data_IF_229958561703
#
_entry.id   IF_229958561703
#
_cell.length_a   1.000
_cell.length_b   1.000
_cell.length_c   1.000
_cell.angle_alpha   90.00
_cell.angle_beta   90.00
_cell.angle_gamma   90.00
#
_symmetry.space_group_name_H-M   'P 1'
#
loop_
_entity.id
_entity.type
_entity.pdbx_description
1 polymer ?
#
# COMPACT_ATOMS: atom_id res chain seq x y z
N UNK A 1 -7.68 27.48 -3.37
CA UNK A 1 -6.98 26.84 -2.68
C UNK A 1 -7.29 25.09 -2.53
N UNK A 2 -6.98 24.27 -3.23
CA UNK A 2 -7.32 22.94 -3.12
C UNK A 2 -7.20 21.90 -2.37
N UNK A 3 -7.92 21.59 -1.32
CA UNK A 3 -8.01 20.77 -0.07
C UNK A 3 -6.89 19.79 -0.33
N UNK A 4 -6.05 19.08 -0.03
CA UNK A 4 -4.94 18.09 -0.25
C UNK A 4 -5.64 17.10 0.12
N UNK A 5 -6.82 16.84 1.32
CA UNK A 5 -7.19 15.79 1.68
C UNK A 5 -8.57 15.78 1.88
N UNK A 6 -9.47 14.82 1.73
CA UNK A 6 -11.24 14.77 2.13
C UNK A 6 -11.11 13.87 3.14
N UNK A 7 -12.51 13.49 3.91
CA UNK A 7 -12.42 12.81 5.23
C UNK A 7 -13.78 12.61 4.90
N UNK A 8 -14.19 11.37 5.08
CA UNK A 8 -15.84 11.13 4.50
C UNK A 8 -16.27 10.34 5.72
N UNK A 9 -17.35 10.44 6.68
CA UNK A 9 -17.74 9.76 7.71
C UNK A 9 -18.15 8.28 6.76
N UNK A 10 -18.08 6.85 7.43
CA UNK A 10 -18.45 5.98 6.91
C UNK A 10 -19.53 5.31 7.97
N UNK A 11 -20.59 4.58 7.12
CA UNK A 11 -21.70 3.98 7.80
C UNK A 11 -21.44 2.07 7.35
N UNK A 12 -21.95 1.33 8.47
CA UNK A 12 -21.71 0.12 7.83
C UNK A 12 -22.92 -0.32 6.42
N UNK A 13 -22.31 -1.22 5.61
CA UNK A 13 -23.12 -1.70 4.13
C UNK A 13 -22.07 -0.41 3.30
N UNK A 14 -22.90 -0.06 2.41
CA UNK A 14 -22.98 0.81 1.00
C UNK A 14 -22.80 2.27 1.63
N UNK A 15 -21.93 2.94 1.22
CA UNK A 15 -21.57 4.26 1.40
C UNK A 15 -21.99 4.96 0.18
N UNK A 16 -22.49 6.27 0.06
CA UNK A 16 -22.61 7.17 -1.35
C UNK A 16 -21.29 7.16 -1.75
N UNK A 17 -20.98 7.79 -3.52
CA UNK A 17 -19.42 8.01 -4.06
C UNK A 17 -19.24 9.24 -3.64
N UNK A 18 -18.14 9.37 -3.79
CA UNK A 18 -17.48 10.90 -3.11
C UNK A 18 -16.75 11.24 -4.33
N UNK A 19 -16.56 12.76 -4.88
CA UNK A 19 -16.00 12.94 -5.49
C UNK A 19 -14.77 13.71 -5.27
N UNK A 20 -13.34 13.57 -5.67
CA UNK A 20 -12.25 14.32 -4.85
C UNK A 20 -11.51 14.29 -6.22
N UNK A 21 -11.17 15.44 -6.39
CA UNK A 21 -10.23 16.14 -7.62
C UNK A 21 -10.83 15.18 -9.00
N UNK A 22 -10.07 14.65 -9.72
CA UNK A 22 -10.36 13.39 -11.01
C UNK A 22 -11.04 12.49 -10.49
N UNK A 23 -10.79 12.12 -9.29
CA UNK A 23 -11.35 10.60 -9.07
C UNK A 23 -12.50 10.70 -8.34
N UNK A 24 -13.66 9.57 -8.86
CA UNK A 24 -15.18 8.72 -8.51
C UNK A 24 -14.18 7.98 -7.12
N UNK A 25 -14.99 8.27 -5.89
CA UNK A 25 -14.70 7.11 -5.22
C UNK A 25 -15.96 6.28 -4.55
N UNK A 26 -15.82 5.25 -4.55
CA UNK A 26 -17.05 4.27 -4.27
C UNK A 26 -16.98 3.39 -3.14
N UNK A 27 -16.78 3.53 -1.94
CA UNK A 27 -16.79 2.88 -0.43
C UNK A 27 -17.98 1.67 -0.91
N UNK A 28 -17.60 0.87 -1.86
CA UNK A 28 -18.44 -0.10 -2.49
C UNK A 28 -19.41 -0.88 -0.92
N UNK A 29 -18.20 -1.15 0.33
CA UNK A 29 -19.23 -1.69 1.26
C UNK A 29 -18.13 -1.58 2.51
N UNK A 30 -18.57 -1.45 3.44
CA UNK A 30 -17.98 -1.20 4.76
C UNK A 30 -18.22 -1.86 6.00
N UNK A 31 -17.81 -3.49 6.20
CA UNK A 31 -17.92 -4.67 7.01
C UNK A 31 -16.92 -4.07 8.83
N UNK A 32 -17.80 -4.19 9.38
CA UNK A 32 -17.52 -3.98 11.07
C UNK A 32 -17.94 -5.33 11.84
N UNK A 33 -17.23 -5.92 12.35
CA UNK A 33 -16.94 -7.70 12.79
C UNK A 33 -17.24 -7.13 14.19
N UNK A 34 -18.24 -7.26 14.74
CA UNK A 34 -18.24 -7.40 16.26
C UNK A 34 -18.28 -8.29 17.38
N UNK A 35 -17.88 -9.55 16.60
CA UNK A 35 -17.09 -10.45 17.56
C UNK A 35 -15.88 -10.98 16.26
N UNK A 36 -14.76 -10.58 16.75
CA UNK A 36 -13.79 -11.70 15.49
C UNK A 36 -13.60 -13.42 15.27
N UNK A 37 -13.48 -14.15 14.67
CA UNK A 37 -14.04 -14.95 13.91
C UNK A 37 -12.55 -15.90 14.30
N UNK A 38 -11.53 -15.39 14.35
CA UNK A 38 -10.21 -15.44 14.36
C UNK A 38 -9.28 -14.36 14.90
N UNK A 39 -8.36 -14.22 15.66
CA UNK A 39 -7.48 -13.48 15.74
C UNK A 39 -6.26 -12.46 14.35
N UNK A 40 -6.54 -13.22 13.06
CA UNK A 40 -6.06 -12.86 11.90
C UNK A 40 -7.21 -12.59 10.94
N UNK A 41 -8.41 -11.89 11.40
CA UNK A 41 -9.39 -11.86 10.48
C UNK A 41 -9.82 -10.32 10.82
N UNK A 42 -10.26 -9.84 9.67
CA UNK A 42 -10.44 -8.09 9.55
C UNK A 42 -11.79 -7.76 10.40
N UNK A 43 -11.04 -7.22 11.55
CA UNK A 43 -11.93 -6.19 12.49
C UNK A 43 -13.26 -5.30 11.53
N UNK A 44 -12.35 -4.60 11.31
CA UNK A 44 -13.00 -3.67 9.83
C UNK A 44 -12.18 -4.13 8.68
N UNK A 45 -13.18 -3.74 7.52
CA UNK A 45 -12.70 -3.92 6.26
C UNK A 45 -13.66 -2.88 5.40
N UNK A 46 -12.93 -2.17 4.45
CA UNK A 46 -14.03 -1.33 3.47
C UNK A 46 -13.32 -1.76 1.82
N UNK A 47 -14.48 -2.28 1.14
CA UNK A 47 -14.16 -2.56 -0.43
C UNK A 47 -14.31 -1.29 -0.83
N UNK A 48 -13.53 -1.05 -1.79
CA UNK A 48 -13.34 0.13 -2.17
C UNK A 48 -13.26 0.10 -3.60
N UNK A 49 -14.06 1.15 -4.85
CA UNK A 49 -13.60 1.28 -6.29
C UNK A 49 -13.42 2.54 -6.17
N UNK A 50 -12.06 2.99 -6.96
CA UNK A 50 -12.01 4.02 -7.71
C UNK A 50 -11.91 4.41 -8.99
N UNK A 51 -12.06 5.22 -9.49
CA UNK A 51 -12.90 5.58 -11.08
C UNK A 51 -11.28 6.83 -11.40
N UNK A 52 -11.00 6.80 -12.21
CA UNK A 52 -9.89 7.81 -12.82
C UNK A 52 -9.86 7.70 -14.50
N UNK A 53 -10.88 8.72 -14.90
CA UNK A 53 -10.60 8.66 -16.75
C UNK A 53 -10.93 7.43 -17.23
N UNK A 54 -12.22 6.56 -16.39
CA UNK A 54 -12.54 5.08 -17.06
C UNK A 54 -11.58 3.64 -16.39
N UNK A 55 -10.23 3.88 -15.85
CA UNK A 55 -10.00 3.28 -15.39
C UNK A 55 -10.44 3.02 -13.97
N UNK A 56 -10.82 1.52 -13.66
CA UNK A 56 -11.44 0.90 -12.20
C UNK A 56 -10.19 0.66 -11.65
N UNK A 57 -9.97 1.31 -10.38
CA UNK A 57 -8.89 0.36 -9.63
C UNK A 57 -10.25 -0.12 -8.39
N UNK A 58 -10.04 -1.42 -8.03
CA UNK A 58 -10.55 -2.16 -7.02
C UNK A 58 -9.92 -2.55 -5.64
N UNK A 59 -10.01 -2.48 -4.44
CA UNK A 59 -9.13 -2.89 -3.57
C UNK A 59 -9.62 -2.50 -2.17
N UNK A 60 -9.26 -2.94 -1.25
CA UNK A 60 -9.79 -3.29 0.38
C UNK A 60 -8.94 -2.42 1.05
N UNK A 61 -9.47 -2.01 2.04
CA UNK A 61 -8.73 -1.16 3.51
C UNK A 61 -9.40 -2.47 4.62
N UNK A 62 -7.98 -2.32 5.21
CA UNK A 62 -8.40 -3.51 6.49
C UNK A 62 -7.49 -3.00 7.90
N UNK A 63 -8.42 -3.30 8.95
CA UNK A 63 -7.66 -3.48 10.28
C UNK A 63 -8.24 -4.74 11.09
N UNK A 64 -7.26 -5.26 12.06
CA UNK A 64 -7.38 -6.55 13.23
C UNK A 64 -6.35 -5.98 13.71
N UNK A 65 -6.67 -5.97 15.20
CA UNK A 65 -5.75 -6.44 16.36
C UNK A 65 -5.66 -8.19 16.63
N UNK A 66 -4.08 -7.60 15.95
CA UNK A 66 -3.13 -8.74 16.08
C UNK A 66 -2.85 -9.07 17.48
N UNK A 67 -2.38 -11.13 17.66
CA UNK A 67 -2.31 -11.28 19.03
C UNK A 67 -1.10 -10.85 19.80
N UNK A 68 -0.62 -9.54 19.65
CA UNK A 68 0.95 -8.94 20.12
C UNK A 68 0.43 -7.43 20.52
N UNK A 69 -0.88 -6.91 20.43
CA UNK A 69 -1.59 -5.59 20.60
C UNK A 69 -1.18 -4.46 19.94
N UNK A 70 -0.76 -5.42 18.59
CA UNK A 70 -0.36 -4.43 17.42
C UNK A 70 -1.77 -4.37 16.64
N UNK A 71 -2.19 -3.70 16.01
CA UNK A 71 -3.33 -3.27 15.17
C UNK A 71 -2.61 -3.47 13.58
N UNK A 72 -3.05 -4.21 12.98
CA UNK A 72 -1.97 -4.41 11.93
C UNK A 72 -2.96 -3.62 11.02
N UNK A 73 -2.44 -3.66 9.83
CA UNK A 73 -3.52 -2.70 8.61
C UNK A 73 -2.59 -3.03 7.26
N UNK A 74 -3.40 -3.07 6.17
CA UNK A 74 -3.09 -2.73 5.02
C UNK A 74 -3.07 -1.43 4.38
N UNK A 75 -3.30 -0.50 5.05
CA UNK A 75 -3.43 0.77 4.76
C UNK A 75 -2.64 2.00 5.72
N UNK A 76 -2.18 3.00 5.34
CA UNK A 76 -2.57 3.68 3.79
C UNK A 76 -2.44 3.02 2.15
N UNK A 77 -3.17 3.03 1.00
CA UNK A 77 -2.97 2.43 0.35
C UNK A 77 -2.88 3.29 -0.83
N UNK A 78 -1.97 3.34 -1.64
CA UNK A 78 -1.44 4.37 -2.83
C UNK A 78 -2.36 3.93 -3.95
N UNK A 79 -2.56 4.59 -4.73
CA UNK A 79 -3.17 4.67 -5.70
C UNK A 79 -3.30 6.14 -6.56
N UNK A 80 -2.07 6.37 -8.30
CA UNK A 80 -1.77 7.48 -8.78
C UNK A 80 -1.18 8.32 -7.87
N UNK A 81 -1.76 9.43 -7.56
CA UNK A 81 -0.56 10.44 -6.96
C UNK A 81 -1.64 10.68 -5.12
N UNK A 82 -2.51 9.58 -4.84
CA UNK A 82 -3.28 9.55 -3.65
C UNK A 82 -3.40 8.50 -2.73
N UNK A 83 -3.58 8.76 -1.52
CA UNK A 83 -3.18 7.76 -0.27
C UNK A 83 -4.88 7.68 0.35
N UNK A 84 -5.47 6.22 0.09
CA UNK A 84 -6.73 5.48 1.25
C UNK A 84 -6.32 5.12 2.06
N UNK A 85 -6.87 5.73 3.35
CA UNK A 85 -6.94 5.29 4.81
C UNK A 85 -8.02 5.38 5.45
N UNK A 86 -7.99 4.91 6.49
CA UNK A 86 -9.07 4.87 7.52
C UNK A 86 -8.65 5.10 9.23
N UNK A 87 -9.45 6.09 9.13
CA UNK A 87 -9.49 7.42 10.31
C UNK A 87 -10.77 5.72 11.84
N UNK A 88 -10.03 5.43 12.00
CA UNK A 88 -11.28 4.92 13.16
C UNK A 88 -10.90 5.33 15.05
N UNK A 89 -12.22 6.21 14.97
CA UNK A 89 -12.22 6.60 16.60
C UNK A 89 -13.32 5.99 17.26
N UNK A 90 -13.32 5.15 18.15
CA UNK A 90 -14.28 4.44 18.90
C UNK A 90 -15.21 3.57 18.06
N UNK A 91 -16.35 3.71 17.75
CA UNK A 91 -17.33 3.36 16.69
C UNK A 91 -17.66 4.03 15.36
N UNK A 92 -16.58 4.51 15.63
CA UNK A 92 -16.98 5.75 13.91
C UNK A 92 -15.56 5.38 12.95
N UNK A 93 -15.98 5.78 11.71
CA UNK A 93 -15.11 4.67 10.65
C UNK A 93 -15.29 6.19 9.71
N UNK A 94 -14.29 6.79 9.63
CA UNK A 94 -13.89 7.40 7.96
C UNK A 94 -12.77 7.22 7.41
N UNK A 95 -13.44 7.18 5.91
CA UNK A 95 -12.39 7.51 4.92
C UNK A 95 -12.06 8.56 4.59
N UNK A 96 -10.19 8.37 5.07
CA UNK A 96 -9.32 9.43 4.75
C UNK A 96 -8.77 9.57 3.14
N UNK A 97 -8.93 10.50 2.11
CA UNK A 97 -8.11 10.41 1.15
C UNK A 97 -7.12 11.68 1.19
N UNK A 98 -6.25 11.30 0.54
CA UNK A 98 -5.33 13.05 0.64
C UNK A 98 -3.99 12.36 -0.84
N UNK A 99 -3.44 13.55 -1.40
CA UNK A 99 -2.52 13.30 -2.04
C UNK A 99 -1.31 12.58 -1.25
N UNK A 100 -0.64 12.13 -2.10
CA UNK A 100 0.85 11.37 -1.34
C UNK A 100 2.05 12.60 -1.02
N UNK A 101 2.49 12.18 -0.37
CA UNK A 101 4.04 13.13 0.31
C UNK A 101 4.87 12.22 0.81
N UNK A 102 5.92 12.79 0.62
CA UNK A 102 7.78 12.16 1.00
C UNK A 102 7.36 11.83 2.74
N UNK A 103 7.95 10.63 3.03
CA UNK A 103 8.16 10.53 4.32
C UNK A 103 6.48 9.69 4.97
N UNK A 104 5.81 9.47 4.19
CA UNK A 104 4.95 8.60 4.95
C UNK A 104 4.76 7.53 4.00
N UNK A 105 4.47 6.32 5.18
CA UNK A 105 4.12 4.97 4.73
C UNK A 105 3.42 4.69 3.74
N UNK A 106 3.13 3.83 2.81
CA UNK A 106 1.90 3.96 1.75
C UNK A 106 1.97 2.30 1.30
N UNK A 107 1.01 1.50 1.33
CA UNK A 107 0.76 0.26 0.19
C UNK A 107 0.85 0.17 -1.00
N UNK A 108 1.67 -0.15 -1.65
CA UNK A 108 0.84 -0.11 -3.51
C UNK A 108 0.92 -1.59 -3.84
N UNK A 109 -0.50 -1.40 -4.12
CA UNK A 109 -1.07 -3.49 -4.83
C UNK A 109 -0.63 -3.29 -6.05
N UNK A 110 -0.05 -4.73 -5.99
CA UNK A 110 0.38 -5.66 -7.02
C UNK A 110 -0.58 -4.84 -8.67
N UNK A 111 0.68 -4.66 -9.64
CA UNK A 111 0.35 -3.99 -10.81
C UNK A 111 -0.65 -2.53 -10.58
N UNK A 112 0.21 -1.67 -9.06
CA UNK A 112 -0.65 -0.46 -9.58
C UNK A 112 0.51 0.32 -9.48
N UNK A 113 0.29 1.81 -9.41
CA UNK A 113 1.56 2.68 -9.64
C UNK A 113 1.06 3.78 -8.16
N UNK A 114 1.92 4.03 -7.61
CA UNK A 114 2.11 4.94 -7.14
C UNK A 114 2.84 6.30 -7.66
N UNK A 115 2.37 7.85 -7.63
CA UNK A 115 3.25 8.79 -7.92
C UNK A 115 2.99 10.33 -6.77
N UNK A 116 4.57 10.10 -6.32
CA UNK A 116 5.11 11.18 -5.55
C UNK A 116 5.43 12.27 -6.52
N UNK A 117 5.67 13.12 -6.63
CA UNK A 117 6.38 14.62 -6.89
C UNK A 117 6.03 14.26 -8.58
N UNK A 118 7.42 13.99 -8.84
CA UNK A 118 7.83 13.35 -10.08
C UNK A 118 8.28 11.90 -10.53
N UNK A 119 8.43 11.03 -9.41
CA UNK A 119 8.64 9.68 -8.85
C UNK A 119 7.48 8.71 -9.41
N UNK A 120 7.27 8.18 -10.20
CA UNK A 120 6.52 6.97 -10.36
C UNK A 120 7.07 5.57 -10.37
N UNK A 121 6.12 4.92 -9.01
CA UNK A 121 6.53 3.18 -8.72
C UNK A 121 5.83 2.50 -9.03
N UNK A 122 5.64 1.94 -9.62
CA UNK A 122 5.26 0.67 -10.18
C UNK A 122 5.70 -0.76 -9.57
N UNK A 123 4.79 -1.28 -8.54
CA UNK A 123 4.69 -2.58 -7.85
C UNK A 123 4.75 -3.40 -9.31
N UNK A 124 5.75 -4.53 -9.79
CA UNK A 124 5.65 -4.76 -11.06
C UNK A 124 4.95 -5.89 -11.48
N UNK A 125 5.65 -7.23 -10.53
CA UNK A 125 5.37 -8.64 -10.54
C UNK A 125 6.40 -8.78 -9.45
N UNK A 126 6.35 -10.26 -9.01
CA UNK A 126 6.78 -10.72 -7.95
C UNK A 126 7.27 -12.04 -8.33
N UNK A 127 8.06 -12.95 -8.23
CA UNK A 127 8.53 -14.79 -8.56
C UNK A 127 9.11 -15.11 -6.81
N UNK A 128 7.94 -16.20 -7.32
CA UNK A 128 8.28 -17.11 -5.77
C UNK A 128 9.41 -18.09 -6.29
N UNK A 129 10.15 -17.90 -5.27
CA UNK A 129 11.30 -19.21 -5.51
C UNK A 129 11.26 -19.80 -3.92
N UNK A 130 11.74 -21.36 -4.26
CA UNK A 130 12.23 -22.35 -3.19
C UNK A 130 13.56 -22.64 -3.19
N UNK A 131 14.38 -23.22 -2.72
CA UNK A 131 15.78 -24.23 -2.58
C UNK A 131 15.28 -25.29 -2.39
N UNK A 132 15.80 -26.13 -2.67
CA UNK A 132 15.92 -28.13 -2.63
C UNK A 132 17.78 -28.08 -1.87
N UNK A 133 17.70 -29.31 -0.55
CA UNK A 133 18.49 -29.49 -0.33
C UNK A 133 19.59 -30.49 -1.62
N UNK A 134 20.40 -31.79 -1.21
CA UNK A 134 20.81 -32.45 -2.19
C UNK A 134 20.16 -34.04 -2.52
N UNK A 135 19.05 -33.86 -1.30
CA UNK A 135 17.70 -34.89 -1.46
C UNK A 135 16.85 -34.61 -2.57
N UNK A 136 16.65 -33.51 -2.69
CA UNK A 136 15.66 -32.70 -3.06
C UNK A 136 14.28 -32.36 -2.31
N UNK A 137 14.80 -32.14 -0.80
CA UNK A 137 13.61 -31.42 0.09
C UNK A 137 14.08 -30.00 0.16
N UNK A 138 13.05 -29.60 0.19
CA UNK A 138 12.24 -27.89 0.36
C UNK A 138 13.63 -27.79 1.55
N UNK A 139 14.22 -26.56 1.48
CA UNK A 139 14.94 -26.01 2.84
C UNK A 139 14.30 -24.54 2.79
N UNK A 140 14.38 -23.60 1.86
CA UNK A 140 13.76 -22.39 2.05
C UNK A 140 12.61 -22.07 1.07
N UNK A 141 12.08 -21.26 1.51
CA UNK A 141 11.22 -20.28 0.51
C UNK A 141 11.39 -18.78 0.36
N UNK A 142 11.57 -18.27 -0.98
CA UNK A 142 11.87 -16.56 -1.08
C UNK A 142 10.83 -16.12 -2.01
N UNK A 143 10.90 -14.76 -1.88
CA UNK A 143 10.05 -14.02 -3.30
C UNK A 143 11.29 -12.98 -3.40
N UNK A 144 11.21 -12.62 -5.02
CA UNK A 144 12.22 -12.38 -5.59
C UNK A 144 10.93 -10.95 -6.05
N UNK A 145 10.91 -9.84 -5.74
CA UNK A 145 9.82 -8.56 -5.78
C UNK A 145 10.41 -7.88 -7.15
N UNK A 146 9.65 -7.45 -8.27
CA UNK A 146 9.79 -6.06 -9.02
C UNK A 146 9.19 -4.90 -9.27
N UNK A 147 10.00 -3.60 -8.97
CA UNK A 147 9.33 -2.50 -8.93
C UNK A 147 9.98 -1.88 -10.33
N UNK A 148 8.62 -0.98 -10.88
CA UNK A 148 9.80 -0.23 -12.07
C UNK A 148 9.03 1.46 -11.54
N UNK A 149 10.81 2.18 -11.30
CA UNK A 149 10.60 3.33 -11.34
C UNK A 149 10.75 4.06 -12.41
N UNK A 150 9.95 5.51 -12.72
CA UNK A 150 9.84 6.40 -13.69
C UNK A 150 10.27 7.36 -12.94
N UNK A 151 10.69 8.35 -13.29
CA UNK A 151 10.53 10.17 -13.51
C UNK A 151 11.24 10.65 -14.30
N UNK A 152 10.29 11.23 -15.89
CA UNK A 152 10.61 12.18 -16.95
C UNK A 152 10.62 10.78 -17.70
N UNK A 153 11.20 10.65 -18.94
CA UNK A 153 11.65 9.84 -19.57
C UNK A 153 12.65 8.27 -19.43
N UNK A 154 13.10 8.59 -18.26
CA UNK A 154 13.73 8.16 -17.40
C UNK A 154 12.83 6.83 -16.59
N UNK A 155 13.61 5.42 -16.78
CA UNK A 155 13.19 4.35 -15.51
C UNK A 155 14.22 3.50 -15.32
N UNK A 156 13.65 2.86 -14.34
CA UNK A 156 14.93 1.75 -13.69
C UNK A 156 13.94 0.49 -13.07
N UNK A 157 14.09 -0.77 -13.81
CA UNK A 157 13.31 -1.60 -12.78
C UNK A 157 14.46 -1.79 -11.33
N UNK A 158 13.85 -2.07 -10.55
CA UNK A 158 14.62 -2.90 -9.36
C UNK A 158 13.88 -4.19 -8.83
N UNK A 159 14.93 -5.12 -8.05
CA UNK A 159 14.89 -5.94 -8.00
C UNK A 159 15.17 -6.12 -6.35
N UNK A 160 14.36 -6.83 -5.79
CA UNK A 160 14.60 -7.17 -3.97
C UNK A 160 14.22 -8.32 -3.62
N UNK A 161 15.08 -9.40 -2.82
CA UNK A 161 14.51 -10.08 -2.20
C UNK A 161 14.23 -10.85 -0.90
N UNK A 162 13.33 -11.17 -0.58
CA UNK A 162 12.69 -11.05 0.82
C UNK A 162 12.89 -12.72 1.33
N UNK A 163 13.61 -13.28 2.41
CA UNK A 163 13.60 -14.18 2.81
C UNK A 163 12.13 -14.14 3.56
N UNK A 164 11.52 -15.75 3.77
CA UNK A 164 9.87 -15.57 4.39
C UNK A 164 10.56 -15.91 6.18
N UNK A 165 12.11 -15.25 6.78
CA UNK A 165 12.39 -14.66 8.06
C UNK A 165 11.50 -13.38 8.50
N UNK A 166 11.08 -13.12 9.77
CA UNK A 166 10.79 -11.51 10.00
C UNK A 166 11.75 -10.75 10.39
N UNK A 167 12.87 -11.09 10.06
CA UNK A 167 13.88 -10.06 10.83
C UNK A 167 14.57 -9.06 9.86
N UNK A 168 13.86 -7.58 10.37
CA UNK A 168 14.37 -6.33 10.17
C UNK A 168 15.04 -6.38 8.31
N UNK A 169 13.95 -5.98 7.65
CA UNK A 169 13.91 -5.33 6.60
C UNK A 169 14.30 -3.90 6.04
N UNK A 170 15.36 -3.46 6.35
CA UNK A 170 15.27 -1.85 6.23
C UNK A 170 16.06 -1.98 5.08
N UNK A 171 15.18 -2.77 3.64
CA UNK A 171 16.27 -2.56 2.18
C UNK A 171 15.93 -1.41 2.14
N UNK A 172 16.89 -0.50 1.88
CA UNK A 172 16.74 0.45 1.13
C UNK A 172 17.10 0.73 -0.18
N UNK A 173 16.45 1.20 -1.30
CA UNK A 173 16.49 1.64 -3.12
C UNK A 173 17.09 2.54 -3.07
N UNK A 174 18.19 3.29 -3.35
CA UNK A 174 18.43 4.63 -3.82
C UNK A 174 18.20 4.64 -5.50
N UNK A 175 17.24 6.02 -5.71
CA UNK A 175 17.65 5.94 -7.26
C UNK A 175 16.83 7.79 -7.59
N UNK A 176 18.17 8.10 -8.31
CA UNK A 176 17.92 9.34 -8.41
C UNK A 176 18.53 10.06 -7.41
N UNK A 177 17.76 10.85 -6.79
CA UNK A 177 17.64 11.83 -5.15
C UNK A 177 16.79 11.39 -4.41
N UNK A 178 16.11 9.78 -4.57
CA UNK A 178 14.76 9.52 -3.69
C UNK A 178 15.47 8.11 -3.15
N UNK A 179 15.25 8.21 -1.77
CA UNK A 179 15.65 7.05 -1.04
C UNK A 179 14.39 6.24 -1.09
N UNK A 180 13.76 5.11 -1.37
CA UNK A 180 12.97 4.05 -0.99
C UNK A 180 12.99 3.04 -0.13
N UNK A 181 12.30 2.97 1.33
CA UNK A 181 12.30 2.34 2.14
C UNK A 181 11.28 1.09 1.91
N UNK A 182 11.91 -0.41 1.82
CA UNK A 182 10.45 -1.35 1.90
C UNK A 182 10.60 -1.59 3.30
N UNK A 183 9.26 -1.59 4.01
CA UNK A 183 8.82 -1.85 5.39
C UNK A 183 8.23 -2.85 5.37
N UNK A 184 6.98 -3.34 4.42
CA UNK A 184 7.01 -4.75 3.97
C UNK A 184 6.71 -5.44 3.01
N UNK A 185 6.32 -6.56 3.36
CA UNK A 185 6.47 -7.31 1.37
C UNK A 185 5.37 -8.49 1.68
N UNK A 186 5.08 -9.19 0.58
CA UNK A 186 3.75 -8.85 -0.04
C UNK A 186 3.77 -9.35 -1.62
N UNK A 187 3.28 -10.58 -2.01
CA UNK A 187 2.81 -11.17 -3.14
C UNK A 187 1.59 -10.47 -3.75
N UNK A 188 0.62 -9.94 -2.97
CA UNK A 188 -0.49 -8.70 -3.34
C UNK A 188 0.22 -7.49 -2.90
N UNK A 189 0.72 -7.05 -1.99
CA UNK A 189 1.14 -5.63 -2.04
C UNK A 189 2.83 -5.08 -1.27
N UNK A 190 3.31 -4.25 -1.77
CA UNK A 190 4.08 -3.33 -0.95
C UNK A 190 4.09 -2.26 0.19
N UNK A 191 4.52 -2.38 1.29
CA UNK A 191 4.67 -1.11 2.06
C UNK A 191 6.07 -0.84 2.02
N UNK A 192 5.82 1.00 1.21
CA UNK A 192 7.12 1.72 1.36
C UNK A 192 6.67 2.74 1.38
N UNK A 193 8.08 3.53 2.15
CA UNK A 193 8.42 5.10 2.47
C UNK A 193 9.42 5.84 1.19
N UNK A 194 9.32 6.82 1.15
CA UNK A 194 9.66 7.17 -0.12
C UNK A 194 10.37 8.84 0.94
N UNK A 195 11.69 9.16 0.71
CA UNK A 195 12.25 10.64 1.18
C UNK A 195 13.19 10.94 0.22
N UNK A 196 13.36 12.11 0.06
CA UNK A 196 13.73 13.10 -0.99
C UNK A 196 15.36 13.19 -0.13
N UNK A 197 16.23 13.04 -0.71
CA UNK A 197 17.80 13.02 -0.38
C UNK A 197 18.02 14.76 -0.79
N UNK A 198 17.87 15.45 0.32
CA UNK A 198 18.43 16.75 0.17
C UNK A 198 19.93 17.04 0.32
N UNK A 199 20.77 16.38 -0.46
CA UNK A 199 22.06 16.40 -0.49
C UNK A 199 22.12 16.99 -1.73
N UNK A 200 22.03 17.92 -2.77
CA UNK A 200 22.05 18.52 -3.78
C UNK A 200 21.54 19.84 -3.41
N UNK A 201 22.29 20.36 -2.24
CA UNK A 201 21.92 21.81 -2.28
C UNK A 201 23.52 22.49 -2.69
N UNK A 202 23.74 22.90 -3.44
CA UNK A 202 24.97 23.63 -3.86
C UNK A 202 25.59 24.65 -3.21
#
# INVERSE_FOLDING_TARGET
MTNDSITTPLKTGKNPSIQFEALVIEPANLFIQSKLLNNDSPQIQLELNVFNNNTKYATFLWCYDASSDRKKTNYPKAYQNYSFDLKIEKNDVALVVTKLDFGKPMFIDLGQTAVIGNLQILFKDYIGEWSEDIDGNQTDAFNSYHMLLSEDDEQKTVSFTSLNKAEDKDLIIEWKHYKIMILEDSEKAIKLMVVKNDSNKN
#
